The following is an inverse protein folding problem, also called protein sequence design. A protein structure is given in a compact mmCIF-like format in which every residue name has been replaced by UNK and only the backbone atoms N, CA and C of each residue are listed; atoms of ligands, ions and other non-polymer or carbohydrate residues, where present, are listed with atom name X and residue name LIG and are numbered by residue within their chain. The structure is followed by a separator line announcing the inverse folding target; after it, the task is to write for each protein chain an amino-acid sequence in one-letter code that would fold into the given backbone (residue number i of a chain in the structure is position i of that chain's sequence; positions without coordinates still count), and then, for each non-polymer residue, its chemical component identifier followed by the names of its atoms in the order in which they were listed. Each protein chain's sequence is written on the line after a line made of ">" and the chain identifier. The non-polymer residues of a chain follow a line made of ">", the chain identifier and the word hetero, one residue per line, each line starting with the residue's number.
data_IF_256097196366
#
_entry.id   IF_256097196366
#
_cell.length_a   1.000
_cell.length_b   1.000
_cell.length_c   1.000
_cell.angle_alpha   90.00
_cell.angle_beta   90.00
_cell.angle_gamma   90.00
#
_symmetry.space_group_name_H-M   'P 1'
#
loop_
_entity.id
_entity.type
_entity.pdbx_description
1 polymer ?
#
# COMPACT_ATOMS: atom_id res chain seq x y z
N UNK A 1 7.46 12.17 -0.45
CA UNK A 1 6.65 13.32 -0.68
C UNK A 1 5.72 13.41 -1.11
N UNK A 2 4.88 12.68 -2.59
CA UNK A 2 3.80 12.54 -2.79
C UNK A 2 2.62 11.79 -2.10
N UNK A 3 2.74 11.02 -0.96
CA UNK A 3 2.42 10.25 -0.01
C UNK A 3 2.49 10.86 1.25
N UNK A 4 2.93 11.90 1.58
CA UNK A 4 3.03 12.59 2.56
C UNK A 4 2.05 14.26 2.36
N UNK A 5 1.91 14.47 1.14
CA UNK A 5 1.13 15.27 0.07
C UNK A 5 -0.38 14.78 0.64
N UNK A 6 -0.47 13.35 0.41
CA UNK A 6 -1.49 12.66 0.97
C UNK A 6 -1.98 12.62 2.13
N UNK A 7 -1.26 12.41 3.35
CA UNK A 7 -1.60 12.13 4.26
C UNK A 7 -1.25 13.10 5.54
N UNK A 8 -0.62 14.12 5.02
CA UNK A 8 -0.09 14.74 5.68
C UNK A 8 1.03 15.19 6.30
N UNK A 9 2.03 15.86 6.92
CA UNK A 9 3.49 15.62 7.25
C UNK A 9 3.53 14.89 9.02
N UNK A 10 2.33 15.07 9.61
CA UNK A 10 1.98 14.06 10.99
C UNK A 10 2.06 13.16 10.77
N UNK A 11 1.24 12.27 9.72
CA UNK A 11 1.63 11.02 9.79
C UNK A 11 3.20 10.75 9.74
N UNK A 12 3.20 9.70 10.82
CA UNK A 12 4.26 9.08 11.01
C UNK A 12 5.07 7.90 10.72
N UNK A 13 5.49 8.76 9.30
CA UNK A 13 5.78 7.74 8.06
C UNK A 13 7.34 7.79 8.40
N UNK A 14 7.65 6.14 7.76
CA UNK A 14 8.90 6.15 7.45
C UNK A 14 9.48 5.37 6.28
N UNK A 15 10.30 5.55 5.33
CA UNK A 15 10.55 5.26 4.33
C UNK A 15 11.34 4.41 4.66
N UNK A 16 11.61 3.28 4.29
CA UNK A 16 12.47 2.27 4.63
C UNK A 16 12.80 1.19 2.51
N UNK A 17 14.15 1.57 2.49
CA UNK A 17 14.50 1.05 1.28
C UNK A 17 15.50 -0.26 1.70
N UNK A 18 15.04 -1.34 0.31
CA UNK A 18 15.55 -2.77 0.72
C UNK A 18 16.12 -3.28 -0.58
N UNK A 19 16.58 -4.25 -0.72
CA UNK A 19 17.62 -4.78 -1.92
C UNK A 19 16.30 -4.99 -3.34
N UNK A 20 15.13 -5.27 -2.77
CA UNK A 20 14.12 -5.67 -3.94
C UNK A 20 12.61 -4.70 -4.05
N UNK A 21 12.89 -3.67 -2.98
CA UNK A 21 11.58 -2.69 -2.84
C UNK A 21 11.99 -1.47 -2.19
N UNK A 22 11.51 0.00 -1.91
CA UNK A 22 11.06 0.79 -1.36
C UNK A 22 9.94 0.67 -0.70
N UNK A 23 9.98 1.05 0.64
CA UNK A 23 8.25 0.91 1.35
C UNK A 23 8.51 2.12 2.33
N UNK A 24 7.29 2.62 1.78
CA UNK A 24 6.91 3.28 3.43
C UNK A 24 6.34 2.72 4.17
N UNK A 25 6.31 2.57 5.74
CA UNK A 25 6.05 2.27 6.61
C UNK A 25 5.32 3.45 7.56
N UNK A 26 4.39 3.26 8.36
CA UNK A 26 3.72 3.61 9.71
C UNK A 26 4.52 3.13 10.87
N UNK A 27 4.83 4.35 11.38
CA UNK A 27 5.63 4.23 13.06
C UNK A 27 6.96 3.01 12.83
N UNK A 28 7.36 2.75 11.38
CA UNK A 28 8.37 2.07 11.55
C UNK A 28 8.76 0.82 11.09
N UNK A 29 7.28 -0.06 11.51
CA UNK A 29 6.76 -1.04 11.78
C UNK A 29 6.40 -1.68 10.28
N UNK A 30 7.45 -2.73 10.13
CA UNK A 30 7.98 -3.73 8.61
C UNK A 30 6.27 -3.92 8.16
N UNK A 31 5.19 -4.79 9.33
CA UNK A 31 3.89 -5.17 9.13
C UNK A 31 2.73 -4.10 9.12
N UNK A 32 3.27 -2.92 9.41
CA UNK A 32 2.27 -1.84 9.07
C UNK A 32 3.04 -1.20 7.85
N UNK A 33 3.02 -1.36 6.31
CA UNK A 33 3.17 -0.62 5.56
C UNK A 33 2.20 -0.14 4.45
N UNK A 34 2.42 0.99 4.23
CA UNK A 34 1.19 1.99 3.30
C UNK A 34 1.39 1.67 2.00
N UNK A 35 2.82 1.48 1.72
CA UNK A 35 2.81 1.40 0.20
C UNK A 35 4.05 0.40 -0.11
N UNK A 36 4.39 -0.23 -0.69
CA UNK A 36 5.83 -0.69 -1.29
C UNK A 36 5.98 -0.34 -3.09
N UNK A 37 6.76 -0.10 -3.49
CA UNK A 37 7.24 0.60 -4.72
C UNK A 37 8.31 -0.58 -5.45
N UNK A 38 8.28 -0.81 -6.49
CA UNK A 38 8.94 -1.77 -7.14
C UNK A 38 10.15 -1.03 -8.33
N UNK A 39 11.07 -0.88 -8.74
CA UNK A 39 11.73 -0.54 -10.22
C UNK A 39 12.09 -1.35 -10.75
N UNK A 40 12.36 -2.67 -10.33
CA UNK A 40 13.07 -4.06 -11.13
C UNK A 40 12.15 -4.44 -12.05
N UNK A 41 10.84 -4.19 -12.36
CA UNK A 41 9.93 -4.50 -13.03
C UNK A 41 10.00 -3.82 -14.41
N UNK A 42 9.65 -4.51 -15.36
CA UNK A 42 9.25 -4.12 -16.96
C UNK A 42 8.95 -2.54 -16.85
N UNK A 43 8.23 -2.49 -15.87
CA UNK A 43 7.16 -1.10 -15.69
C UNK A 43 7.58 -1.13 -14.17
N UNK A 44 7.72 0.68 -13.63
CA UNK A 44 7.55 0.55 -12.08
C UNK A 44 6.09 0.51 -11.45
N UNK A 45 6.15 -0.26 -10.17
CA UNK A 45 4.72 -0.88 -9.93
C UNK A 45 5.00 -0.46 -8.44
N UNK A 46 3.58 -0.33 -7.68
CA UNK A 46 3.51 -0.20 -5.99
C UNK A 46 2.35 -1.17 -5.90
N UNK A 47 2.60 -1.71 -4.64
CA UNK A 47 1.45 -2.78 -4.35
C UNK A 47 1.06 -1.91 -2.48
N UNK A 48 -0.10 -2.13 -2.40
CA UNK A 48 -0.74 -1.64 -1.06
C UNK A 48 -1.19 -2.82 -0.10
N UNK A 49 -1.15 -2.59 1.35
CA UNK A 49 -1.61 -3.32 1.75
C UNK A 49 -3.02 -4.08 2.04
N UNK A 50 -3.77 -3.58 0.67
CA UNK A 50 -5.30 -3.49 0.67
C UNK A 50 -5.78 -5.19 -0.10
N UNK A 51 -6.36 -5.78 -0.10
CA UNK A 51 -7.24 -6.74 -1.48
C UNK A 51 -7.83 -5.45 -2.72
N UNK A 52 -7.13 -6.41 -3.80
CA UNK A 52 -8.10 -5.89 -4.74
C UNK A 52 -8.91 -6.11 -5.02
N UNK A 53 -10.39 -5.60 -4.42
CA UNK A 53 -11.50 -6.23 -5.01
C UNK A 53 -11.92 -5.52 -5.73
N UNK A 54 -13.07 -5.51 -6.73
CA UNK A 54 -13.99 -4.39 -7.37
C UNK A 54 -14.08 -3.81 -7.61
N UNK A 55 -14.38 -3.06 -6.54
CA UNK A 55 -14.25 -1.67 -6.09
C UNK A 55 -13.49 -0.85 -6.33
N UNK A 56 -11.90 -1.15 -5.63
CA UNK A 56 -10.51 -0.90 -6.10
C UNK A 56 -10.32 -0.90 -7.83
N UNK A 57 -10.76 -2.14 -8.05
CA UNK A 57 -9.88 -2.04 -9.03
C UNK A 57 -10.46 -1.50 -9.85
N UNK A 58 -11.51 -0.87 -10.38
CA UNK A 58 -12.78 0.24 -11.09
C UNK A 58 -12.36 1.36 -10.30
N UNK A 59 -11.79 1.81 -8.66
CA UNK A 59 -11.07 3.08 -8.99
C UNK A 59 -9.75 3.01 -9.42
N UNK A 60 -8.83 2.53 -9.22
CA UNK A 60 -7.60 2.58 -9.86
C UNK A 60 -7.90 2.77 -11.55
N UNK A 61 -9.12 1.63 -11.93
CA UNK A 61 -8.86 1.85 -13.95
C UNK A 61 -9.60 3.38 -14.20
N UNK A 62 -11.02 4.03 -12.95
CA UNK A 62 -11.24 5.37 -13.39
C UNK A 62 -9.95 6.28 -13.03
N UNK A 63 -9.13 6.05 -12.49
CA UNK A 63 -7.45 6.95 -12.25
C UNK A 63 -6.89 6.77 -13.33
N UNK A 64 -7.33 6.03 -14.32
CA UNK A 64 -6.27 6.05 -15.54
C UNK A 64 -5.55 5.20 -15.49
N UNK A 65 -4.99 4.31 -14.61
CA UNK A 65 -4.12 3.34 -13.80
C UNK A 65 -4.59 2.18 -14.21
N UNK A 66 -2.98 1.42 -14.29
CA UNK A 66 -3.38 -0.42 -14.86
C UNK A 66 -2.81 -1.37 -13.82
N UNK A 67 -3.53 -2.43 -13.57
CA UNK A 67 -3.31 -3.25 -12.68
C UNK A 67 -2.41 -4.15 -13.39
N UNK A 68 -1.23 -4.62 -12.71
CA UNK A 68 -0.89 -5.88 -12.98
C UNK A 68 -0.93 -6.88 -12.94
N UNK A 69 0.03 -8.36 -12.79
CA UNK A 69 -0.10 -9.32 -12.12
C UNK A 69 0.08 -9.32 -10.77
N UNK A 70 -0.62 -10.13 -9.60
CA UNK A 70 -0.24 -10.13 -8.18
C UNK A 70 -1.01 -9.32 -7.29
N UNK A 71 -2.01 -8.24 -7.60
CA UNK A 71 -1.95 -6.59 -7.19
C UNK A 71 -1.36 -5.82 -7.95
N UNK A 72 -0.18 -5.73 -8.40
CA UNK A 72 0.20 -4.51 -8.57
C UNK A 72 -0.35 -3.19 -9.27
N UNK A 73 0.21 -2.27 -9.50
CA UNK A 73 -0.35 -1.21 -9.94
C UNK A 73 0.64 -0.91 -10.36
N UNK A 74 0.14 -0.34 -11.85
CA UNK A 74 1.61 0.24 -12.32
C UNK A 74 1.79 2.17 -12.46
N UNK A 75 2.98 2.42 -11.77
CA UNK A 75 3.17 3.96 -11.20
C UNK A 75 4.39 4.15 -12.59
N UNK A 76 3.69 4.22 -13.89
CA UNK A 76 5.12 5.09 -14.91
C UNK A 76 5.60 6.51 -14.38
N UNK A 77 5.06 7.55 -13.71
CA UNK A 77 5.24 8.39 -13.03
C UNK A 77 5.03 8.30 -11.55
N UNK A 78 6.28 8.82 -10.43
CA UNK A 78 6.06 8.59 -8.96
C UNK A 78 4.55 9.81 -8.98
N UNK A 79 3.82 10.86 -9.35
CA UNK A 79 3.15 11.92 -9.32
C UNK A 79 1.81 11.13 -9.59
N UNK A 80 1.67 9.49 -10.13
CA UNK A 80 0.57 8.49 -10.23
C UNK A 80 0.11 8.63 -9.35
N UNK A 81 0.88 8.51 -8.18
CA UNK A 81 0.22 8.13 -6.52
C UNK A 81 -0.36 9.04 -5.92
N UNK A 82 -0.67 10.20 -6.84
CA UNK A 82 -1.29 11.81 -6.20
C UNK A 82 -2.87 11.04 -6.55
N UNK A 83 -3.15 9.87 -8.00
CA UNK A 83 -4.22 9.96 -8.71
C UNK A 83 -4.80 9.02 -7.76
N UNK A 84 -4.07 7.95 -7.02
CA UNK A 84 -4.99 6.95 -6.09
C UNK A 84 -5.17 7.44 -4.29
N UNK A 85 -5.30 8.93 -4.15
CA UNK A 85 -5.03 9.56 -2.73
C UNK A 85 -6.57 8.47 -2.10
N UNK A 86 -7.65 8.34 -2.03
CA UNK A 86 -8.41 7.28 -1.90
C UNK A 86 -7.56 6.10 -1.20
N UNK A 87 -7.26 4.82 -2.26
CA UNK A 87 -6.68 3.87 -2.01
C UNK A 87 -5.29 4.01 -0.39
N UNK A 88 -4.90 5.21 -1.01
CA UNK A 88 -2.99 5.62 -0.41
C UNK A 88 -4.12 5.58 1.73
N UNK A 89 -5.21 6.93 1.59
CA UNK A 89 -6.18 6.80 2.71
C UNK A 89 -6.23 5.66 3.47
N UNK A 90 -6.83 4.87 2.66
CA UNK A 90 -7.06 3.53 3.00
C UNK A 90 -6.11 1.85 3.27
N UNK A 91 -5.06 2.70 2.87
CA UNK A 91 -4.03 1.51 3.18
C UNK A 91 -3.15 2.46 3.94
N UNK A 92 -3.25 3.60 4.44
CA UNK A 92 -2.98 4.09 6.03
C UNK A 92 -3.83 4.05 7.07
N UNK A 93 -5.22 4.02 7.12
CA UNK A 93 -6.17 3.68 7.35
C UNK A 93 -6.13 2.54 8.51
N UNK A 94 -5.66 1.51 6.86
CA UNK A 94 -5.56 -0.06 7.52
C UNK A 94 -3.82 -0.06 8.20
N UNK A 95 -3.34 0.30 8.25
CA UNK A 95 -2.22 0.47 9.56
C UNK A 95 -2.19 1.34 10.46
N UNK A 96 -2.61 1.75 10.92
CA UNK A 96 -3.27 2.37 12.26
C UNK A 96 -4.12 1.66 12.73
N UNK A 97 -5.27 1.14 12.04
CA UNK A 97 -6.08 0.06 12.97
C UNK A 97 -5.32 -0.98 13.26
N UNK A 98 -4.87 -1.46 14.88
CA UNK A 98 -4.20 -2.45 15.78
C UNK A 98 -4.90 -3.67 15.50
N UNK A 99 -6.81 -3.92 14.90
CA UNK A 99 -7.23 -5.10 15.47
C UNK A 99 -6.59 -5.83 13.62
N UNK A 100 -6.25 -5.05 12.94
CA UNK A 100 -5.99 -5.71 11.60
C UNK A 100 -4.33 -6.52 11.43
N UNK A 101 -4.09 -6.59 12.62
CA UNK A 101 -2.74 -7.34 12.74
C UNK A 101 -2.80 -7.87 14.24
N UNK A 102 -4.32 -7.87 15.04
CA UNK A 102 -4.29 -8.73 16.17
C UNK A 102 -3.74 -10.09 15.69
N UNK A 103 -2.85 -11.43 15.73
CA UNK A 103 -2.92 -12.54 15.46
C UNK A 103 -4.62 -13.15 16.68
N UNK A 104 -5.47 -13.48 15.09
CA UNK A 104 -6.05 -14.49 15.57
C UNK A 104 -5.83 -15.71 16.07
N UNK A 105 -6.13 -15.66 17.33
CA UNK A 105 -5.46 -17.62 18.55
C UNK A 105 -6.14 -18.27 17.30
N UNK A 106 -5.52 -19.02 16.81
CA UNK A 106 -5.45 -20.52 16.31
C UNK A 106 -6.54 -20.98 17.86
N UNK A 107 -7.68 -21.03 18.06
CA UNK A 107 -8.16 -22.37 18.91
C UNK A 107 -8.29 -23.50 17.97
N UNK A 108 -7.18 -24.29 18.34
CA UNK A 108 -7.11 -25.74 18.19
C UNK A 108 -8.58 -25.99 18.52
N UNK A 109 -9.51 -26.90 17.70
CA UNK A 109 -10.32 -27.39 17.42
C UNK A 109 -9.77 -28.66 16.91
N UNK A 110 -9.35 -29.23 18.33
CA UNK A 110 -8.90 -30.73 17.95
C UNK A 110 -10.58 -31.33 17.75
N UNK A 111 -10.48 -32.34 17.30
CA UNK A 111 -11.25 -33.67 16.84
C UNK A 111 -10.66 -34.93 16.24
#
# INVERSE_FOLDING_TARGET
>A
DNVAMILGTEAELIAKDTESYYSILFQGKTTRWVLRYFDNKQRPTILLPLEIDDARQAEITRAGLELAAGGHIIIDRPENILRLTGLIVDSYQYCINDENFRQKRKDKQES
#
